data_IF_195874900113
#
_entry.id   IF_195874900113
#
_cell.length_a   1.000
_cell.length_b   1.000
_cell.length_c   1.000
_cell.angle_alpha   90.00
_cell.angle_beta   90.00
_cell.angle_gamma   90.00
#
_symmetry.space_group_name_H-M   'P 1'
#
loop_
_entity.id
_entity.type
_entity.pdbx_description
1 polymer ?
#
# COMPACT_ATOMS: atom_id res chain seq x y z
N UNK A 1 13.13 3.80 21.95
CA UNK A 1 12.74 3.26 23.50
C UNK A 1 11.15 3.39 23.45
N UNK A 2 10.37 2.01 23.27
CA UNK A 2 9.01 2.12 23.16
C UNK A 2 8.58 2.29 24.90
N UNK A 3 7.50 3.90 24.88
CA UNK A 3 6.70 4.31 25.77
C UNK A 3 6.11 3.45 26.34
N UNK A 4 5.85 3.05 27.57
CA UNK A 4 4.69 2.08 28.10
C UNK A 4 3.27 2.92 28.56
N UNK A 5 3.62 4.04 28.97
CA UNK A 5 2.22 4.98 29.39
C UNK A 5 1.38 5.36 27.69
N UNK A 6 -0.10 4.54 27.95
CA UNK A 6 -1.00 4.10 26.81
C UNK A 6 -1.17 5.97 26.23
N UNK A 7 -1.18 6.62 27.70
CA UNK A 7 -1.44 8.04 26.99
C UNK A 7 -0.46 9.30 26.37
N UNK A 8 0.88 8.63 26.34
CA UNK A 8 1.77 9.11 25.22
C UNK A 8 1.27 9.67 24.04
N UNK A 9 1.95 11.10 24.09
CA UNK A 9 1.98 11.42 22.26
C UNK A 9 1.92 10.98 21.22
N UNK A 10 3.16 9.37 22.03
CA UNK A 10 3.68 8.60 20.53
C UNK A 10 2.52 8.04 19.65
N UNK A 11 1.31 7.33 20.79
CA UNK A 11 0.39 6.66 20.28
C UNK A 11 -1.03 7.58 20.36
N UNK A 12 -1.19 8.90 19.80
CA UNK A 12 -2.14 9.50 19.19
C UNK A 12 -1.44 10.83 19.21
N UNK A 13 -0.68 10.88 18.00
CA UNK A 13 -0.22 12.12 17.81
C UNK A 13 -1.49 13.26 17.13
N UNK A 14 -1.68 14.41 17.37
CA UNK A 14 -2.31 15.39 16.76
C UNK A 14 -1.62 15.63 15.73
N UNK A 15 -2.87 16.00 14.53
CA UNK A 15 -1.88 16.78 13.14
C UNK A 15 -0.72 17.46 13.27
N UNK A 16 -0.13 17.42 12.74
CA UNK A 16 -0.10 16.98 11.37
C UNK A 16 0.61 15.36 11.07
N UNK A 17 0.13 14.35 11.95
CA UNK A 17 0.35 13.18 12.30
C UNK A 17 1.41 12.71 11.20
N UNK A 18 2.07 11.19 10.89
CA UNK A 18 2.72 10.52 10.23
C UNK A 18 2.76 10.71 8.80
N UNK A 19 1.57 11.11 8.45
CA UNK A 19 1.37 10.66 7.07
C UNK A 19 1.88 11.58 5.91
N UNK A 20 2.14 13.06 6.17
CA UNK A 20 3.18 13.97 5.54
C UNK A 20 4.54 14.03 5.68
N UNK A 21 5.80 14.36 4.64
CA UNK A 21 6.57 14.79 4.62
C UNK A 21 6.44 16.25 5.88
N UNK A 22 7.58 16.53 5.41
CA UNK A 22 8.51 18.06 6.37
C UNK A 22 7.34 19.32 5.21
N UNK A 23 6.98 19.05 4.43
CA UNK A 23 6.63 20.18 3.72
C UNK A 23 4.93 19.70 3.51
N UNK A 24 4.39 18.97 4.18
CA UNK A 24 2.63 18.91 3.83
C UNK A 24 2.59 17.77 2.76
N UNK A 25 3.48 16.92 2.70
CA UNK A 25 3.14 16.17 1.05
C UNK A 25 3.15 15.06 1.28
N UNK A 26 2.28 14.91 0.84
CA UNK A 26 1.93 12.43 1.19
C UNK A 26 2.52 11.89 0.42
N UNK A 27 3.71 11.23 0.57
CA UNK A 27 4.90 11.16 -0.01
C UNK A 27 4.39 9.62 -1.02
N UNK A 28 2.92 8.61 -0.53
CA UNK A 28 2.66 8.08 -1.16
C UNK A 28 1.22 8.28 -2.12
N UNK A 29 1.60 9.66 -2.03
CA UNK A 29 0.32 10.32 -3.93
C UNK A 29 2.06 10.58 -5.09
N UNK A 30 3.07 10.89 -4.52
CA UNK A 30 4.15 11.05 -5.11
C UNK A 30 5.11 10.21 -5.70
N UNK A 31 4.58 8.82 -5.78
CA UNK A 31 5.19 8.01 -6.80
C UNK A 31 5.73 8.27 -8.14
N UNK A 32 4.58 9.24 -8.70
CA UNK A 32 4.57 9.15 -10.24
C UNK A 32 5.12 10.75 -10.41
N UNK A 33 4.56 11.54 -9.77
CA UNK A 33 5.33 13.34 -9.96
C UNK A 33 6.62 13.43 -9.56
N UNK A 34 6.70 12.81 -8.19
CA UNK A 34 8.51 12.54 -7.62
C UNK A 34 9.27 13.77 -7.70
N UNK A 35 8.39 14.88 -6.57
CA UNK A 35 8.26 16.17 -6.40
C UNK A 35 8.90 16.40 -5.49
N UNK A 36 9.30 15.35 -4.31
CA UNK A 36 9.78 15.52 -3.33
C UNK A 36 11.15 14.99 -3.42
N UNK A 37 12.05 15.04 -2.46
CA UNK A 37 13.34 14.35 -2.32
C UNK A 37 13.00 12.97 -1.84
N UNK A 38 12.35 12.77 -1.32
CA UNK A 38 12.45 11.43 -0.46
C UNK A 38 11.53 10.29 -1.68
N UNK A 39 10.83 10.69 -2.11
CA UNK A 39 10.35 9.98 -3.78
C UNK A 39 11.34 9.85 -4.87
N UNK A 40 11.92 11.18 -4.90
CA UNK A 40 13.76 11.17 -5.79
C UNK A 40 14.34 9.52 -5.03
N UNK A 41 14.57 9.55 -4.14
CA UNK A 41 15.38 9.02 -3.35
C UNK A 41 14.16 7.38 -3.75
N UNK A 42 13.47 7.13 -3.43
CA UNK A 42 12.70 5.70 -3.21
C UNK A 42 12.51 5.24 -4.73
N UNK A 43 11.90 6.41 -5.68
CA UNK A 43 12.22 5.78 -6.99
C UNK A 43 13.21 5.52 -7.87
N UNK A 44 14.53 6.14 -7.39
CA UNK A 44 15.95 5.83 -7.88
C UNK A 44 16.08 4.57 -7.57
N UNK A 45 15.72 4.07 -6.06
CA UNK A 45 16.19 2.47 -5.47
C UNK A 45 15.49 1.52 -6.11
N UNK A 46 14.01 1.89 -6.45
CA UNK A 46 12.77 0.77 -7.08
C UNK A 46 13.54 0.82 -8.63
N UNK A 47 13.97 1.86 -9.15
CA UNK A 47 14.59 1.32 -10.60
C UNK A 47 15.69 0.64 -10.59
N UNK A 48 16.39 0.93 -9.75
CA UNK A 48 17.91 0.28 -9.88
C UNK A 48 17.62 -1.22 -9.54
N UNK A 49 16.68 -1.49 -8.50
CA UNK A 49 16.40 -2.76 -8.16
C UNK A 49 15.64 -3.99 -8.89
N UNK A 50 14.94 -3.02 -9.36
CA UNK A 50 13.56 -3.53 -10.64
C UNK A 50 12.68 -4.90 -9.70
N UNK A 51 12.16 -4.78 -8.98
CA UNK A 51 11.90 -6.07 -7.93
C UNK A 51 10.27 -6.30 -9.12
N UNK A 52 10.27 -7.69 -8.34
CA UNK A 52 9.04 -8.39 -9.36
C UNK A 52 7.98 -8.37 -8.60
N UNK A 53 7.81 -7.85 -7.10
CA UNK A 53 6.89 -7.44 -6.08
C UNK A 53 7.26 -6.32 -5.45
N UNK A 54 6.37 -5.28 -5.26
CA UNK A 54 6.45 -4.35 -4.04
C UNK A 54 5.02 -4.29 -3.31
N UNK A 55 5.43 -4.60 -1.95
CA UNK A 55 4.75 -4.27 -0.77
C UNK A 55 4.68 -2.89 -0.50
N UNK A 56 3.03 -2.56 -0.06
CA UNK A 56 2.82 -1.16 0.50
C UNK A 56 1.66 -1.74 1.67
N UNK A 57 2.70 -1.29 2.72
CA UNK A 57 2.09 -1.61 4.19
C UNK A 57 1.41 -0.51 4.98
N UNK A 58 0.47 -0.15 5.16
CA UNK A 58 -0.40 0.60 5.73
C UNK A 58 -1.32 -0.16 6.93
N UNK A 59 -1.73 1.15 7.34
CA UNK A 59 -2.79 0.63 8.80
C UNK A 59 -4.19 1.38 8.72
N UNK A 60 -5.25 0.58 9.11
CA UNK A 60 -6.49 1.13 8.76
C UNK A 60 -7.28 1.63 10.35
N UNK A 61 -8.73 1.76 10.29
CA UNK A 61 -9.15 2.28 11.62
C UNK A 61 -9.45 0.71 12.63
N UNK A 62 -8.75 1.04 14.10
CA UNK A 62 -8.74 -0.41 14.67
C UNK A 62 -10.16 -0.77 14.79
N UNK A 63 -11.36 -0.57 14.21
CA UNK A 63 -12.68 -1.30 14.25
C UNK A 63 -12.70 -1.91 12.67
N UNK A 64 -11.55 -2.46 11.82
CA UNK A 64 -11.09 -2.55 10.51
C UNK A 64 -11.20 -4.27 11.02
N UNK A 65 -10.71 -4.37 9.95
CA UNK A 65 -9.82 -6.38 9.63
C UNK A 65 -8.41 -5.97 8.52
N UNK A 66 -8.04 -7.12 7.96
CA UNK A 66 -7.36 -7.10 7.33
C UNK A 66 -7.07 -7.03 5.94
N UNK A 67 -7.15 -5.84 4.67
CA UNK A 67 -7.26 -6.01 3.71
C UNK A 67 -5.74 -6.21 2.75
N UNK A 68 -6.33 -6.76 1.57
CA UNK A 68 -5.03 -6.89 0.65
C UNK A 68 -5.35 -6.76 -0.67
N UNK A 69 -4.96 -6.42 -1.57
CA UNK A 69 -5.31 -6.09 -2.79
C UNK A 69 -5.43 -7.62 -3.53
N UNK A 70 -6.05 -7.79 -4.87
CA UNK A 70 -6.42 -6.79 -6.06
C UNK A 70 -7.43 -5.94 -4.73
N UNK A 71 -7.95 -4.51 -5.51
CA UNK A 71 -8.54 -4.01 -5.03
C UNK A 71 -10.24 -4.19 -5.58
N UNK A 72 -11.25 -2.76 -6.01
CA UNK A 72 -12.35 -3.35 -6.52
C UNK A 72 -11.91 -3.32 -8.50
N UNK A 73 -12.64 -4.13 -8.76
CA UNK A 73 -12.14 -4.17 -10.17
C UNK A 73 -12.40 -3.18 -11.09
N UNK A 74 -13.51 -3.14 -11.43
CA UNK A 74 -14.23 -1.78 -11.76
C UNK A 74 -13.30 0.00 -11.35
N UNK A 75 -12.25 0.26 -10.84
CA UNK A 75 -11.57 0.86 -10.58
C UNK A 75 -9.59 0.84 -10.67
N UNK A 76 -9.91 -0.68 -11.34
CA UNK A 76 -8.59 -0.56 -11.88
C UNK A 76 -7.63 0.38 -13.05
N UNK A 77 -6.92 0.91 -13.36
CA UNK A 77 -6.42 1.90 -13.85
C UNK A 77 -6.08 1.14 -15.32
N UNK A 78 -6.71 1.31 -16.31
CA UNK A 78 -7.41 0.42 -17.91
C UNK A 78 -5.62 0.71 -18.47
N UNK A 79 -4.59 0.88 -18.00
CA UNK A 79 -3.08 1.09 -18.45
C UNK A 79 -2.57 -0.41 -18.29
N UNK A 80 -3.00 -0.82 -16.62
CA UNK A 80 -2.54 -1.82 -16.02
C UNK A 80 -2.68 -3.15 -17.20
N UNK A 81 -1.42 -4.31 -17.49
CA UNK A 81 -1.19 -5.51 -17.84
C UNK A 81 -2.24 -6.05 -16.95
N UNK A 82 -3.45 -6.70 -17.60
CA UNK A 82 -4.09 -7.79 -17.03
C UNK A 82 -3.61 -8.91 -16.40
N UNK A 83 -2.37 -9.50 -16.89
CA UNK A 83 -1.29 -10.12 -16.11
C UNK A 83 -1.32 -9.89 -14.45
N UNK A 84 -0.57 -8.48 -14.49
CA UNK A 84 -0.68 -7.99 -13.30
C UNK A 84 -1.71 -8.15 -11.79
N UNK A 85 -3.32 -7.86 -12.81
CA UNK A 85 -4.55 -8.09 -11.84
C UNK A 85 -4.83 -9.95 -11.94
N UNK A 86 -4.41 -10.73 -12.75
CA UNK A 86 -4.59 -12.36 -12.29
C UNK A 86 -3.55 -12.92 -11.71
N UNK A 87 -2.08 -12.28 -11.63
CA UNK A 87 -1.37 -12.09 -10.51
C UNK A 87 -1.31 -12.22 -9.23
N UNK A 88 -1.71 -10.90 -8.72
CA UNK A 88 -2.12 -10.17 -7.84
C UNK A 88 -3.49 -11.14 -6.91
N UNK A 89 -4.49 -11.42 -7.52
CA UNK A 89 -5.61 -12.49 -7.52
C UNK A 89 -5.23 -13.64 -7.21
N UNK A 90 -3.79 -14.29 -7.56
CA UNK A 90 -3.43 -15.50 -7.35
C UNK A 90 -2.24 -15.37 -5.99
N UNK A 91 -1.90 -14.32 -5.48
CA UNK A 91 -0.81 -14.13 -4.37
C UNK A 91 -1.66 -14.29 -3.52
N UNK A 92 -2.93 -13.20 -3.79
CA UNK A 92 -4.02 -13.06 -2.58
C UNK A 92 -4.68 -14.58 -2.38
N UNK A 93 -4.85 -14.83 -3.25
CA UNK A 93 -5.65 -16.81 -2.48
C UNK A 93 -4.46 -16.96 -1.31
N UNK A 94 -3.27 -16.96 -1.22
CA UNK A 94 -2.06 -17.34 -0.23
C UNK A 94 -2.41 -16.52 0.86
N UNK A 95 -2.58 -15.14 1.07
CA UNK A 95 -3.27 -14.81 1.89
C UNK A 95 -4.23 -14.95 2.71
N UNK A 96 -5.25 -14.78 2.14
CA UNK A 96 -6.35 -15.56 2.19
C UNK A 96 -6.10 -16.44 2.84
N UNK A 97 -5.64 -17.82 2.48
CA UNK A 97 -5.41 -19.07 3.28
C UNK A 97 -4.31 -19.05 4.33
N UNK A 98 -3.36 -18.13 4.65
CA UNK A 98 -3.07 -17.84 5.59
C UNK A 98 -4.00 -16.99 7.07
N UNK A 99 -4.60 -15.67 6.43
CA UNK A 99 -5.51 -15.55 7.58
C UNK A 99 -7.00 -16.52 7.70
N UNK A 100 -7.13 -16.87 6.81
CA UNK A 100 -8.20 -18.23 7.61
C UNK A 100 -7.64 -19.31 8.60
N UNK A 101 -5.94 -19.64 8.37
CA UNK A 101 -5.36 -19.97 9.60
C UNK A 101 -5.23 -19.85 10.69
N UNK A 102 -5.27 -18.84 10.82
CA UNK A 102 -4.67 -17.45 11.79
C UNK A 102 -6.38 -17.39 12.04
N UNK A 103 -7.52 -17.52 12.01
CA UNK A 103 -9.19 -16.94 12.07
C UNK A 103 -9.11 -15.37 12.11
N UNK A 104 -8.17 -14.81 11.20
CA UNK A 104 -8.45 -13.19 11.27
C UNK A 104 -9.03 -12.99 10.29
N UNK A 105 -10.52 -12.28 9.88
CA UNK A 105 -11.11 -11.60 9.35
C UNK A 105 -10.14 -10.88 8.22
N UNK A 106 -10.78 -11.04 6.84
CA UNK A 106 -9.77 -9.63 6.07
C UNK A 106 -11.07 -9.74 4.76
N UNK A 107 -10.84 -8.88 4.05
CA UNK A 107 -11.76 -8.67 2.63
C UNK A 107 -10.92 -8.15 1.81
N UNK A 108 -11.12 -7.99 0.39
CA UNK A 108 -10.27 -8.02 -1.09
C UNK A 108 -11.48 -7.79 -1.81
N UNK A 109 -10.53 -6.86 -3.21
CA UNK A 109 -11.88 -6.31 -4.20
C UNK A 109 -12.77 -5.38 -4.00
N UNK A 110 -12.58 -5.09 -2.76
CA UNK A 110 -13.97 -4.07 -2.01
C UNK A 110 -12.82 -2.69 -1.80
N UNK A 111 -13.41 -1.68 -1.49
CA UNK A 111 -12.68 -0.52 -0.78
C UNK A 111 -11.67 0.24 -1.27
N UNK A 112 -10.80 -0.38 -1.80
CA UNK A 112 -9.63 0.38 -2.29
C UNK A 112 -9.22 0.30 -3.63
N UNK A 113 -8.70 1.24 -4.26
CA UNK A 113 -8.69 1.69 -6.30
C UNK A 113 -7.29 0.77 -6.27
N UNK A 114 -7.39 0.71 -7.59
CA UNK A 114 -5.90 0.18 -8.32
C UNK A 114 -5.51 1.27 -9.87
N UNK A 115 -6.34 2.62 -9.30
CA UNK A 115 -5.75 3.66 -10.62
C UNK A 115 -4.90 4.80 -10.34
N UNK A 116 -4.76 5.03 -9.74
CA UNK A 116 -3.57 6.18 -9.38
C UNK A 116 -2.05 5.91 -9.25
N UNK A 117 -1.27 5.94 -9.99
CA UNK A 117 0.17 5.73 -10.30
C UNK A 117 1.35 5.97 -9.41
N UNK A 118 0.33 7.08 -8.86
CA UNK A 118 1.31 7.59 -7.65
C UNK A 118 1.43 7.23 -6.45
N UNK A 119 0.84 5.73 -6.00
CA UNK A 119 0.79 5.27 -4.76
C UNK A 119 2.19 4.02 -4.75
N UNK A 120 1.83 4.03 -4.09
CA UNK A 120 3.56 2.65 -3.65
C UNK A 120 3.17 1.59 -4.16
N UNK A 121 1.65 1.18 -4.10
CA UNK A 121 0.69 -0.43 -4.49
C UNK A 121 0.04 0.10 -6.11
N UNK A 122 0.46 0.98 -7.06
CA UNK A 122 0.44 1.17 -7.95
C UNK A 122 1.33 1.54 -9.16
N UNK A 123 1.63 2.21 -8.64
CA UNK A 123 3.35 2.67 -9.25
C UNK A 123 3.99 1.73 -9.51
N UNK A 124 4.65 0.55 -9.36
CA UNK A 124 5.41 -0.40 -9.73
C UNK A 124 4.38 -1.35 -10.83
N UNK A 125 3.01 -1.21 -10.99
CA UNK A 125 2.35 -1.84 -12.26
C UNK A 125 2.41 -1.42 -13.24
N UNK A 126 2.44 0.09 -13.73
CA UNK A 126 3.21 0.96 -14.97
C UNK A 126 4.71 0.32 -15.36
N UNK A 127 5.84 -0.33 -14.31
CA UNK A 127 6.94 -0.45 -14.24
C UNK A 127 7.50 -2.07 -14.86
N UNK A 128 6.59 -2.73 -14.69
CA UNK A 128 6.51 -4.35 -15.02
C UNK A 128 6.83 -5.46 -13.57
N UNK A 129 6.57 -4.17 -12.66
CA UNK A 129 6.14 -4.87 -11.26
C UNK A 129 5.05 -5.20 -11.07
N UNK A 130 4.49 -5.96 -9.80
CA UNK A 130 3.51 -6.34 -9.14
C UNK A 130 3.41 -5.28 -8.10
N UNK A 131 2.45 -4.42 -7.52
CA UNK A 131 2.19 -3.81 -6.38
C UNK A 131 1.14 -3.74 -5.58
N UNK A 132 1.32 -4.52 -4.40
CA UNK A 132 0.33 -5.10 -3.30
C UNK A 132 0.45 -3.95 -2.43
N UNK A 133 -0.76 -3.73 -1.96
CA UNK A 133 -1.24 -2.65 -0.53
C UNK A 133 -1.97 -3.80 0.41
N UNK A 134 -1.24 -3.44 1.25
CA UNK A 134 -2.06 -4.10 2.88
C UNK A 134 -2.46 -2.94 3.78
N UNK A 135 -3.58 -3.54 4.33
CA UNK A 135 -3.94 -2.39 5.57
C UNK A 135 -4.50 -3.30 6.39
N UNK A 136 -3.93 -3.04 7.83
CA UNK A 136 -3.76 -3.88 8.59
C UNK A 136 -4.52 -2.85 9.38
N UNK A 137 -5.77 -3.59 10.65
CA UNK A 137 -6.76 -3.10 11.97
C UNK A 137 -6.02 -3.55 12.99
#
# INVERSE_FOLDING_TARGET
TLVTDPNTREYNEEWPRGRTNHYWFDLNRDWLPVQQPESVAKVAKFQAWRPNILTDHHEMGSNSTFFFQPGVPSRTNPLTPPINQELTSKIGEFHAKALDQLGSLYFTKEGYDDFYYGKASTYPDANGCIGILFEQA
#
